data_IF_635306539646
#
_entry.id   IF_635306539646
#
_cell.length_a   1.000
_cell.length_b   1.000
_cell.length_c   1.000
_cell.angle_alpha   90.00
_cell.angle_beta   90.00
_cell.angle_gamma   90.00
#
_symmetry.space_group_name_H-M   'P 1'
#
loop_
_entity.id
_entity.type
_entity.pdbx_description
1 polymer ?
#
# COMPACT_ATOMS: atom_id res chain seq x y z
N UNK A 1 8.84 4.67 -33.72
CA UNK A 1 7.63 4.21 -32.35
C UNK A 1 6.91 5.45 -31.99
N UNK A 2 5.63 5.97 -31.93
CA UNK A 2 4.73 7.21 -31.87
C UNK A 2 4.64 6.68 -30.25
N UNK A 3 4.98 7.56 -29.62
CA UNK A 3 4.22 8.21 -28.11
C UNK A 3 2.84 7.93 -28.43
N UNK A 4 1.78 6.74 -27.35
CA UNK A 4 0.19 7.10 -27.39
C UNK A 4 0.40 8.30 -26.02
N UNK A 5 -0.64 8.85 -26.19
CA UNK A 5 -1.05 9.60 -24.50
C UNK A 5 -2.43 8.90 -23.69
N UNK A 6 -1.90 8.24 -22.77
CA UNK A 6 -3.54 7.65 -22.53
C UNK A 6 -3.52 8.56 -21.46
N UNK A 7 -5.32 8.38 -20.58
CA UNK A 7 -5.46 8.90 -19.23
C UNK A 7 -4.83 7.79 -17.94
N UNK A 8 -4.37 8.47 -17.16
CA UNK A 8 -3.89 7.47 -16.04
C UNK A 8 -3.51 8.65 -14.80
N UNK A 9 -4.14 7.46 -13.71
CA UNK A 9 -3.56 8.34 -12.71
C UNK A 9 -2.78 7.98 -11.96
N UNK A 10 -1.72 9.04 -11.67
CA UNK A 10 -0.10 9.00 -11.02
C UNK A 10 -0.51 8.95 -9.71
N UNK A 11 -0.06 7.83 -9.11
CA UNK A 11 0.75 7.60 -7.76
C UNK A 11 2.00 7.73 -7.37
N UNK A 12 2.03 8.20 -6.50
CA UNK A 12 3.92 8.61 -6.25
C UNK A 12 4.13 7.65 -4.90
N UNK A 13 5.35 6.98 -4.99
CA UNK A 13 5.92 6.14 -3.78
C UNK A 13 6.89 6.36 -3.67
N UNK A 14 7.27 6.76 -2.04
CA UNK A 14 8.44 7.40 -1.68
C UNK A 14 9.63 6.42 -0.83
N UNK A 15 10.28 6.73 -0.77
CA UNK A 15 11.72 6.16 0.12
C UNK A 15 11.98 7.28 0.58
N UNK A 16 12.38 7.44 2.36
CA UNK A 16 12.99 8.10 3.07
C UNK A 16 12.81 9.89 2.21
N UNK A 17 11.56 9.95 2.39
CA UNK A 17 10.25 11.01 2.04
C UNK A 17 10.78 11.44 0.21
N UNK A 18 11.31 11.06 -0.21
CA UNK A 18 11.52 11.25 -1.57
C UNK A 18 10.78 10.24 -2.53
N UNK A 19 10.16 10.78 -3.60
CA UNK A 19 9.52 10.26 -4.83
C UNK A 19 10.30 9.58 -5.53
N UNK A 20 10.42 7.71 -5.15
CA UNK A 20 11.40 7.05 -5.39
C UNK A 20 10.73 5.94 -6.76
N UNK A 21 9.48 5.94 -7.14
CA UNK A 21 8.74 5.39 -8.21
C UNK A 21 7.36 6.38 -8.10
N UNK A 22 6.81 6.46 -9.38
CA UNK A 22 5.60 6.13 -9.74
C UNK A 22 4.68 4.95 -10.12
N UNK A 23 3.43 4.49 -9.74
CA UNK A 23 2.66 3.50 -10.22
C UNK A 23 1.39 4.68 -11.28
N UNK A 24 1.46 4.21 -12.16
CA UNK A 24 0.54 4.56 -13.40
C UNK A 24 -0.20 3.46 -13.67
N UNK A 25 -1.80 4.21 -12.93
CA UNK A 25 -3.12 3.55 -13.38
C UNK A 25 -3.81 4.21 -14.52
N UNK A 26 -3.45 3.20 -15.49
CA UNK A 26 -4.15 3.71 -17.08
C UNK A 26 -5.26 3.43 -17.21
N UNK A 27 -6.47 4.48 -17.48
CA UNK A 27 -7.73 3.98 -17.55
C UNK A 27 -8.41 4.01 -19.18
N UNK A 28 -9.42 3.25 -18.73
CA UNK A 28 -10.19 3.63 -20.21
C UNK A 28 -10.96 5.19 -19.74
N UNK A 29 -11.07 5.92 -21.05
CA UNK A 29 -11.53 7.06 -21.27
C UNK A 29 -13.23 6.96 -21.03
N UNK A 30 -13.66 5.66 -21.50
CA UNK A 30 -15.29 5.63 -21.41
C UNK A 30 -16.00 5.20 -19.97
N UNK A 31 -15.45 4.23 -19.73
CA UNK A 31 -15.67 3.37 -18.18
C UNK A 31 -15.06 4.05 -16.75
N UNK A 32 -13.88 4.87 -16.89
CA UNK A 32 -12.97 5.27 -15.97
C UNK A 32 -12.23 3.83 -14.90
N UNK A 33 -12.65 2.69 -16.02
CA UNK A 33 -11.98 1.28 -15.32
C UNK A 33 -10.24 1.42 -15.38
N UNK A 34 -9.87 0.53 -14.41
CA UNK A 34 -7.95 1.09 -14.98
C UNK A 34 -8.09 -0.69 -16.02
N UNK A 35 -7.32 -0.09 -16.98
CA UNK A 35 -7.01 -1.22 -17.86
C UNK A 35 -5.63 -1.70 -17.65
N UNK A 36 -4.53 -1.11 -17.22
CA UNK A 36 -3.34 -1.56 -16.93
C UNK A 36 -2.22 -1.09 -15.55
N UNK A 37 -1.74 -1.43 -14.91
CA UNK A 37 -0.84 -1.09 -13.81
C UNK A 37 0.65 -1.27 -14.57
N UNK A 38 1.37 0.42 -15.04
CA UNK A 38 2.66 0.22 -14.65
C UNK A 38 3.87 1.01 -13.45
N UNK A 39 4.94 0.66 -13.56
CA UNK A 39 5.31 1.34 -12.42
C UNK A 39 7.00 2.05 -13.08
N UNK A 40 7.18 3.01 -12.74
CA UNK A 40 8.39 3.74 -13.37
C UNK A 40 9.43 4.17 -12.11
N UNK A 41 10.56 4.14 -12.44
CA UNK A 41 11.55 3.80 -10.96
C UNK A 41 11.97 3.00 -10.30
N UNK A 42 12.06 2.97 -8.72
CA UNK A 42 13.02 2.00 -8.00
C UNK A 42 11.66 1.66 -6.51
N UNK A 43 10.51 1.04 -7.38
CA UNK A 43 9.78 0.52 -5.96
C UNK A 43 9.95 0.16 -4.64
N UNK A 44 10.69 -1.05 -4.97
CA UNK A 44 11.55 -1.23 -3.42
C UNK A 44 11.93 -0.69 -2.67
N UNK A 45 11.43 -0.90 -1.59
CA UNK A 45 11.82 -0.09 -0.46
C UNK A 45 10.56 1.30 -0.42
N UNK A 46 9.84 1.43 -1.56
CA UNK A 46 9.29 2.69 -1.43
C UNK A 46 7.78 2.49 -1.39
N UNK A 47 7.00 3.31 -0.60
CA UNK A 47 5.64 2.95 -0.72
C UNK A 47 4.70 4.34 -0.74
N UNK A 48 3.14 4.30 -1.36
CA UNK A 48 2.07 5.35 -1.13
C UNK A 48 2.33 5.60 0.27
N UNK A 49 2.21 6.86 0.40
CA UNK A 49 2.37 7.00 2.30
C UNK A 49 0.93 8.93 2.40
N UNK A 50 0.41 8.65 2.98
CA UNK A 50 -0.36 9.98 3.18
C UNK A 50 0.26 11.04 4.33
N UNK A 51 1.68 10.64 4.64
CA UNK A 51 2.23 12.36 5.45
C UNK A 51 3.73 11.19 5.76
N UNK A 52 4.46 12.03 6.99
CA UNK A 52 5.90 11.59 7.65
C UNK A 52 5.14 10.32 8.35
N UNK A 53 6.09 9.21 8.72
CA UNK A 53 5.66 8.61 9.76
C UNK A 53 5.60 8.56 10.73
N UNK A 54 4.25 8.38 11.38
CA UNK A 54 3.86 8.04 12.95
C UNK A 54 4.71 7.03 13.35
N UNK A 55 4.80 6.86 14.64
CA UNK A 55 4.82 5.97 15.60
C UNK A 55 4.76 4.39 14.79
N UNK A 56 3.24 4.66 15.11
CA UNK A 56 2.41 3.32 14.43
C UNK A 56 1.89 4.01 12.81
N UNK A 57 2.16 3.04 12.05
CA UNK A 57 1.71 2.66 10.64
C UNK A 57 1.02 1.55 10.13
N UNK A 58 0.16 1.63 9.31
CA UNK A 58 -0.44 0.57 8.83
C UNK A 58 0.06 0.39 7.32
N UNK A 59 0.37 -0.70 6.70
CA UNK A 59 1.11 -1.55 5.85
C UNK A 59 -0.43 -2.64 4.84
N UNK A 60 -0.52 -2.16 3.85
CA UNK A 60 -1.19 -2.48 2.93
C UNK A 60 -1.23 -2.63 1.47
N UNK A 61 -2.26 -3.23 0.43
CA UNK A 61 -1.32 -3.30 -0.66
C UNK A 61 -1.61 -2.14 -1.75
N UNK A 62 -2.76 -1.63 -1.41
CA UNK A 62 -3.62 -0.43 -2.09
C UNK A 62 -3.84 0.58 -1.50
N UNK A 63 -3.86 2.32 -2.43
CA UNK A 63 -3.76 3.15 -1.74
C UNK A 63 -4.97 3.89 -1.10
N UNK A 64 -6.04 3.24 -2.01
CA UNK A 64 -7.54 3.21 -1.16
C UNK A 64 -7.75 2.96 -0.47
N UNK A 65 -7.59 1.24 0.07
CA UNK A 65 -7.59 0.55 1.54
C UNK A 65 -6.61 1.14 2.41
N UNK A 66 -5.21 1.76 2.35
CA UNK A 66 -4.67 2.45 2.88
C UNK A 66 -5.25 4.15 3.49
N UNK A 67 -5.80 4.70 2.68
CA UNK A 67 -7.07 6.08 2.77
C UNK A 67 -8.37 5.51 3.76
N UNK A 68 -8.94 4.45 2.75
CA UNK A 68 -10.25 4.02 3.77
C UNK A 68 -9.79 3.92 5.27
N UNK A 69 -8.45 2.76 5.92
CA UNK A 69 -8.34 2.35 6.95
C UNK A 69 -7.90 4.00 7.84
N UNK A 70 -6.96 4.78 6.98
CA UNK A 70 -6.72 5.87 7.89
C UNK A 70 -8.03 6.58 8.11
N UNK A 71 -9.05 6.63 7.46
CA UNK A 71 -10.13 7.81 7.60
C UNK A 71 -11.44 6.82 8.61
N UNK A 72 -11.06 5.83 8.99
CA UNK A 72 -11.63 4.90 9.68
C UNK A 72 -11.71 4.55 11.34
N UNK A 73 -9.86 4.64 10.88
CA UNK A 73 -9.16 4.50 12.38
C UNK A 73 -8.34 5.54 12.79
N UNK A 74 -8.10 6.71 12.52
CA UNK A 74 -7.18 7.77 12.12
C UNK A 74 -5.60 7.46 12.51
N UNK A 75 -5.70 6.05 12.31
CA UNK A 75 -3.87 5.62 12.00
C UNK A 75 -3.33 5.50 10.83
N UNK A 76 -2.37 6.14 10.32
CA UNK A 76 -1.79 6.30 9.38
C UNK A 76 -1.44 5.18 8.40
N UNK A 77 -1.86 4.93 7.11
CA UNK A 77 -1.48 3.83 6.75
C UNK A 77 -0.69 3.67 5.08
N UNK A 78 0.25 3.12 4.79
CA UNK A 78 1.12 3.56 3.39
C UNK A 78 0.62 1.98 3.06
N UNK A 79 0.49 2.38 1.88
CA UNK A 79 0.75 1.27 0.24
C UNK A 79 1.76 1.31 -0.78
N UNK A 80 2.05 -0.33 -0.14
CA UNK A 80 3.14 -1.41 -1.09
C UNK A 80 2.61 -1.45 -2.70
N UNK A 81 1.91 -0.94 -3.44
CA UNK A 81 1.23 -1.01 -4.22
C UNK A 81 1.21 -2.57 -5.23
N UNK A 82 1.45 -3.46 -4.39
CA UNK A 82 1.16 -4.48 -4.98
C UNK A 82 1.30 -5.69 -3.65
N UNK A 83 0.95 -7.20 -3.65
CA UNK A 83 1.31 -8.03 -2.61
C UNK A 83 2.72 -8.51 -3.03
N UNK A 84 3.29 -8.69 -3.69
CA UNK A 84 4.85 -9.26 -3.94
C UNK A 84 5.39 -8.10 -3.68
N UNK A 85 5.37 -7.02 -3.13
CA UNK A 85 6.14 -5.69 -2.51
C UNK A 85 5.82 -5.67 -1.04
N UNK A 86 4.81 -6.37 -0.40
CA UNK A 86 3.91 -6.16 0.82
C UNK A 86 4.97 -6.31 1.72
N UNK A 87 6.13 -6.94 2.02
CA UNK A 87 7.14 -7.13 2.84
C UNK A 87 8.46 -6.45 2.81
N UNK A 88 8.48 -5.39 1.34
CA UNK A 88 9.81 -4.92 0.87
C UNK A 88 9.42 -3.27 1.05
N UNK A 89 8.86 -2.89 2.16
CA UNK A 89 8.96 -1.28 2.20
C UNK A 89 10.47 -0.91 3.37
N UNK A 90 10.65 0.34 3.12
CA UNK A 90 12.11 0.86 4.42
C UNK A 90 10.97 1.09 5.34
N UNK A 91 10.76 0.68 6.18
CA UNK A 91 10.17 1.33 7.71
C UNK A 91 11.56 1.92 8.55
N UNK A 92 11.13 3.35 8.90
CA UNK A 92 11.66 4.10 9.21
C UNK A 92 12.11 3.62 10.71
N UNK A 93 13.18 3.74 11.51
CA UNK A 93 13.58 2.93 12.75
C UNK A 93 12.49 3.80 13.62
N UNK A 94 12.32 5.40 13.56
CA UNK A 94 11.06 5.96 14.13
C UNK A 94 9.78 5.01 14.54
N UNK A 95 9.62 4.31 13.93
CA UNK A 95 8.27 3.45 13.28
C UNK A 95 8.45 2.51 14.88
N UNK A 96 7.70 1.79 15.41
CA UNK A 96 7.69 1.22 17.48
C UNK A 96 6.68 0.35 16.36
N UNK A 97 5.28 0.34 15.93
CA UNK A 97 4.07 -0.19 15.73
C UNK A 97 4.01 -0.43 14.01
N UNK A 98 3.94 -1.75 13.26
CA UNK A 98 3.44 -1.54 12.33
C UNK A 98 2.19 -2.83 11.93
N UNK A 99 1.25 -2.58 11.59
CA UNK A 99 0.06 -3.38 11.21
C UNK A 99 -0.03 -3.94 10.27
N UNK A 100 -0.17 -5.17 9.87
CA UNK A 100 -0.71 -5.60 8.26
C UNK A 100 -1.57 -5.41 8.42
N UNK A 101 -2.17 -4.59 7.00
CA UNK A 101 -3.29 -4.45 6.22
C UNK A 101 -3.58 -5.61 5.25
N UNK A 102 -3.23 -6.47 5.08
CA UNK A 102 -2.81 -7.16 4.10
C UNK A 102 -4.60 -7.64 3.56
N UNK A 103 -4.69 -8.20 2.36
CA UNK A 103 -6.18 -8.39 1.53
C UNK A 103 -6.60 -9.67 2.48
N UNK A 104 -7.38 -9.92 2.34
CA UNK A 104 -8.27 -11.15 3.25
C UNK A 104 -8.58 -12.47 2.32
N UNK A 105 -7.39 -12.71 1.12
CA UNK A 105 -7.60 -13.39 0.35
C UNK A 105 -6.05 -14.46 0.28
N UNK A 106 -5.91 -15.50 -0.42
CA UNK A 106 -4.68 -16.66 -0.15
C UNK A 106 -3.07 -15.94 -0.76
N UNK A 107 -3.23 -14.62 -1.46
CA UNK A 107 -2.33 -14.24 -1.66
C UNK A 107 -1.76 -13.19 -0.19
N UNK A 108 -2.73 -12.06 0.16
CA UNK A 108 -2.51 -11.60 0.63
C UNK A 108 -2.50 -11.87 2.39
N UNK A 109 -2.58 -13.01 2.37
CA UNK A 109 -2.39 -14.22 3.74
C UNK A 109 -0.77 -14.60 3.52
N UNK A 110 -0.65 -15.12 2.26
CA UNK A 110 1.19 -15.29 2.41
C UNK A 110 2.17 -14.06 2.52
N UNK A 111 1.32 -12.75 1.89
CA UNK A 111 2.01 -11.55 1.55
C UNK A 111 2.23 -11.16 3.36
N UNK A 112 1.16 -11.02 4.38
CA UNK A 112 1.16 -11.06 5.66
C UNK A 112 2.25 -11.67 6.01
N UNK A 113 2.18 -13.02 5.78
CA UNK A 113 3.40 -14.35 6.67
C UNK A 113 4.72 -12.99 6.36
N UNK A 114 5.17 -13.64 4.90
CA UNK A 114 6.40 -12.60 4.62
C UNK A 114 6.85 -11.28 4.97
N UNK A 115 6.04 -10.68 5.19
CA UNK A 115 6.28 -9.28 5.83
C UNK A 115 5.94 -9.37 7.00
N UNK A 116 5.27 -10.23 8.15
CA UNK A 116 5.83 -10.42 9.32
C UNK A 116 6.83 -10.72 9.69
N UNK A 117 7.81 -11.94 8.86
CA UNK A 117 9.33 -12.34 9.26
C UNK A 117 10.19 -10.78 8.94
N UNK A 118 9.90 -10.29 7.20
CA UNK A 118 11.31 -9.67 6.58
C UNK A 118 11.26 -8.29 7.51
N UNK A 119 10.30 -7.80 7.99
CA UNK A 119 9.76 -6.39 8.66
C UNK A 119 10.30 -6.72 10.56
N UNK A 120 10.86 -8.22 11.20
CA UNK A 120 11.34 -8.43 12.28
C UNK A 120 12.42 -7.78 12.80
N UNK A 121 12.58 -6.67 13.65
CA UNK A 121 13.49 -6.09 14.41
C UNK A 121 13.58 -5.89 15.28
N UNK A 122 14.50 -5.22 16.44
CA UNK A 122 14.05 -5.10 17.78
C UNK A 122 13.64 -4.03 18.35
N UNK A 123 12.68 -3.42 18.99
CA UNK A 123 12.08 -1.81 19.05
C UNK A 123 10.79 -2.00 17.89
N UNK A 124 10.42 -3.18 17.07
CA UNK A 124 9.31 -2.70 16.25
C UNK A 124 8.29 -4.22 16.83
N UNK A 125 6.70 -3.32 17.12
CA UNK A 125 5.81 -4.79 16.78
C UNK A 125 5.67 -4.64 15.92
N UNK A 126 4.91 -5.96 15.51
CA UNK A 126 4.36 -6.24 14.34
C UNK A 126 2.95 -6.80 14.33
N UNK A 127 2.04 -5.95 14.18
CA UNK A 127 0.29 -6.27 14.66
C UNK A 127 -0.16 -7.34 13.02
N UNK A 128 -1.40 -7.62 13.05
CA UNK A 128 -2.17 -7.60 11.94
C UNK A 128 -3.63 -7.63 12.52
N UNK A 129 -4.53 -6.73 11.47
CA UNK A 129 -5.65 -6.37 11.51
C UNK A 129 -6.22 -6.73 10.12
N UNK A 130 -7.40 -7.60 10.35
CA UNK A 130 -8.44 -8.54 9.13
C UNK A 130 -9.21 -6.83 9.30
N UNK A 131 -9.76 -7.36 7.97
CA UNK A 131 -11.03 -6.14 6.84
C UNK A 131 -12.01 -7.12 7.92
N UNK A 132 -13.13 -6.62 8.36
CA UNK A 132 -14.88 -6.85 9.25
C UNK A 132 -15.68 -7.35 8.24
N UNK A 133 -16.20 -8.65 8.53
CA UNK A 133 -17.27 -9.00 8.22
C UNK A 133 -16.83 -10.21 7.01
N UNK A 134 -17.13 -10.18 5.80
CA UNK A 134 -16.75 -10.92 4.38
C UNK A 134 -15.95 -9.83 3.42
N UNK A 135 -15.48 -8.69 3.98
CA UNK A 135 -15.11 -7.81 3.35
C UNK A 135 -13.41 -8.27 2.89
N UNK A 136 -13.12 -7.97 1.67
CA UNK A 136 -11.68 -8.53 1.25
C UNK A 136 -10.46 -7.92 1.58
N UNK A 137 -10.78 -6.33 1.69
CA UNK A 137 -9.88 -4.99 2.01
C UNK A 137 -11.13 -4.42 2.60
N UNK A 138 -10.12 -2.97 3.42
CA UNK A 138 -10.55 -1.89 4.19
C UNK A 138 -11.23 -1.06 3.12
N UNK A 139 -11.09 -0.64 1.67
CA UNK A 139 -11.78 0.04 0.98
C UNK A 139 -13.09 -0.39 1.08
N UNK A 140 -13.19 -1.83 0.98
CA UNK A 140 -14.70 -2.37 0.66
C UNK A 140 -15.76 -1.85 1.66
N UNK A 141 -15.36 -1.39 2.89
CA UNK A 141 -16.42 -0.83 3.96
C UNK A 141 -16.70 0.83 3.50
N UNK A 142 -15.79 1.03 2.62
CA UNK A 142 -16.75 2.19 2.01
C UNK A 142 -16.83 2.72 0.36
N UNK A 143 -17.27 1.71 0.17
CA UNK A 143 -18.41 0.70 -0.77
C UNK A 143 -19.57 0.94 -0.62
N UNK A 144 -20.17 2.06 -1.22
CA UNK A 144 -21.83 1.68 -1.03
C UNK A 144 -22.66 1.49 -1.54
#
# INVERSE_FOLDING_TARGET
MLASFEPALLVAMRKAGAIAAIQRIFLDPSTADYTEKRVLGQAIGAAWTNGPPGKTIGICEGFETAAAYTSLTGIQAWATMGAKRFHQVDIPASVETVILLADNDAEGRRARERAAESYQRPGLAIETEWPPGRMNDWAQLLKR
#
